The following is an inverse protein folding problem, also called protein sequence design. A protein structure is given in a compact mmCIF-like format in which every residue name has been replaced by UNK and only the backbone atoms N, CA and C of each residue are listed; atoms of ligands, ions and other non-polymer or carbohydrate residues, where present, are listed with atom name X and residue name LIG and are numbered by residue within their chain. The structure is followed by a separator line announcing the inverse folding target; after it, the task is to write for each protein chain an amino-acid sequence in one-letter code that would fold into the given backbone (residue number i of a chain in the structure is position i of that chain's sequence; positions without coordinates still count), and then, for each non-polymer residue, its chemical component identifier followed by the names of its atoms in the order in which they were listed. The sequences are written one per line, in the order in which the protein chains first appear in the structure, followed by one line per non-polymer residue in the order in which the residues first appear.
data_IF_505942058206
#
_entry.id   IF_505942058206
#
_cell.length_a   1.000
_cell.length_b   1.000
_cell.length_c   1.000
_cell.angle_alpha   90.00
_cell.angle_beta   90.00
_cell.angle_gamma   90.00
#
_symmetry.space_group_name_H-M   'P 1'
#
loop_
_entity.id
_entity.type
_entity.pdbx_description
1 polymer ?
#
# COMPACT_ATOMS: atom_id res chain seq x y z
N UNK A 1 -5.80 38.22 -21.57
CA UNK A 1 -5.89 38.21 -20.18
C UNK A 1 -6.36 37.39 -19.27
N UNK A 2 -6.83 35.52 -19.50
CA UNK A 2 -7.01 34.84 -18.78
C UNK A 2 -6.94 33.63 -19.51
N UNK A 3 -6.34 32.47 -18.66
CA UNK A 3 -6.35 31.61 -18.81
C UNK A 3 -5.11 30.76 -18.21
N UNK A 4 -5.01 30.79 -17.15
CA UNK A 4 -4.42 30.17 -16.13
C UNK A 4 -5.16 29.44 -14.98
N UNK A 5 -6.34 29.67 -14.63
CA UNK A 5 -7.48 29.39 -13.41
C UNK A 5 -8.53 27.88 -13.79
N UNK A 6 -8.18 27.50 -15.46
CA UNK A 6 -9.07 26.54 -15.63
C UNK A 6 -8.12 24.95 -15.67
N UNK A 7 -7.13 25.16 -16.22
CA UNK A 7 -6.02 23.90 -16.40
C UNK A 7 -5.82 23.84 -14.42
N UNK A 8 -5.52 24.33 -13.36
CA UNK A 8 -5.50 24.46 -12.11
C UNK A 8 -6.99 23.59 -11.60
N UNK A 9 -8.09 23.94 -11.78
CA UNK A 9 -9.18 23.29 -11.19
C UNK A 9 -9.39 21.88 -11.71
N UNK A 10 -9.15 21.84 -13.29
CA UNK A 10 -9.21 20.44 -13.11
C UNK A 10 -8.43 19.52 -12.84
N UNK A 11 -7.19 19.96 -12.79
CA UNK A 11 -6.15 19.25 -11.94
C UNK A 11 -6.04 18.64 -10.66
N UNK A 12 -6.49 20.03 -9.64
CA UNK A 12 -6.96 19.66 -8.18
C UNK A 12 -8.25 18.54 -8.02
N UNK A 13 -9.51 18.67 -8.85
CA UNK A 13 -10.30 18.07 -8.89
C UNK A 13 -9.85 16.88 -9.32
N UNK A 14 -9.63 16.53 -10.02
CA UNK A 14 -8.62 14.56 -10.25
C UNK A 14 -8.45 14.35 -9.14
N UNK A 15 -7.11 14.98 -8.54
CA UNK A 15 -6.12 14.64 -7.66
C UNK A 15 -7.44 14.55 -6.22
N UNK A 16 -8.43 15.11 -6.04
CA UNK A 16 -9.61 14.78 -4.55
C UNK A 16 -10.05 13.63 -5.22
N UNK A 17 -10.56 13.54 -6.51
CA UNK A 17 -11.62 12.60 -6.85
C UNK A 17 -10.46 11.17 -6.81
N UNK A 18 -9.40 11.02 -7.07
CA UNK A 18 -8.39 9.61 -7.01
C UNK A 18 -8.02 9.69 -5.49
N UNK A 19 -8.02 10.86 -4.64
CA UNK A 19 -7.53 10.69 -3.38
C UNK A 19 -8.75 9.64 -2.53
N UNK A 20 -9.90 10.34 -2.91
CA UNK A 20 -11.49 9.82 -2.50
C UNK A 20 -11.74 8.49 -2.93
N UNK A 21 -11.37 8.21 -4.23
CA UNK A 21 -11.65 7.01 -4.36
C UNK A 21 -10.87 5.64 -3.68
N UNK A 22 -9.24 6.03 -3.68
CA UNK A 22 -8.37 5.51 -2.65
C UNK A 22 -8.96 5.05 -1.25
N UNK A 23 -9.16 6.00 -0.86
CA UNK A 23 -10.19 6.21 0.64
C UNK A 23 -11.02 5.41 0.87
N UNK A 24 -12.06 5.61 -0.16
CA UNK A 24 -13.41 4.37 -0.64
C UNK A 24 -12.83 2.63 -0.80
N UNK A 25 -12.05 2.75 -1.58
CA UNK A 25 -11.18 1.43 -1.71
C UNK A 25 -10.56 0.67 -0.41
N UNK A 26 -9.93 1.88 0.26
CA UNK A 26 -8.91 1.46 1.79
C UNK A 26 -10.23 0.86 2.41
N UNK A 27 -11.29 1.50 2.75
CA UNK A 27 -12.15 1.53 3.86
C UNK A 27 -12.95 0.37 3.47
N UNK A 28 -13.47 -0.02 2.13
CA UNK A 28 -14.01 -1.06 1.89
C UNK A 28 -13.22 -2.49 2.23
N UNK A 29 -11.87 -2.37 1.37
CA UNK A 29 -11.29 -3.76 1.64
C UNK A 29 -10.73 -3.96 3.12
N UNK A 30 -10.48 -2.81 4.01
CA UNK A 30 -10.37 -3.34 5.45
C UNK A 30 -11.29 -3.75 6.00
N UNK A 31 -12.28 -3.28 5.88
CA UNK A 31 -14.40 -4.07 5.99
C UNK A 31 -14.30 -5.51 5.87
N UNK A 32 -13.90 -5.46 4.32
CA UNK A 32 -13.86 -7.06 3.75
C UNK A 32 -12.98 -7.92 4.49
N UNK A 33 -12.12 -7.27 4.86
CA UNK A 33 -10.96 -8.42 5.66
C UNK A 33 -11.34 -8.32 6.89
N UNK A 34 -12.30 -7.25 7.93
CA UNK A 34 -12.48 -7.97 8.91
C UNK A 34 -14.19 -8.50 9.22
N UNK A 35 -14.70 -8.56 8.30
CA UNK A 35 -15.85 -9.29 7.63
C UNK A 35 -14.70 -10.80 7.12
N UNK A 36 -14.41 -11.24 6.38
CA UNK A 36 -14.20 -12.46 6.14
C UNK A 36 -13.52 -13.21 7.16
N UNK A 37 -12.72 -12.60 8.00
CA UNK A 37 -11.30 -13.27 9.18
C UNK A 37 -10.21 -13.74 8.46
N UNK A 38 -9.42 -13.78 7.84
CA UNK A 38 -8.50 -14.32 7.25
C UNK A 38 -7.51 -14.84 8.27
N UNK A 39 -6.85 -16.35 7.76
CA UNK A 39 -5.64 -16.46 9.18
C UNK A 39 -4.87 -15.26 8.47
N UNK A 40 -4.43 -15.52 7.23
CA UNK A 40 -3.63 -14.28 6.34
C UNK A 40 -4.00 -13.42 5.47
N UNK A 41 -3.49 -12.12 5.36
CA UNK A 41 -3.25 -11.16 4.64
C UNK A 41 -2.13 -11.18 3.96
N UNK A 42 -2.57 -11.35 2.14
CA UNK A 42 -1.40 -11.00 1.20
C UNK A 42 -1.19 -10.08 0.64
N UNK A 43 -0.12 -8.80 0.52
CA UNK A 43 -0.53 -7.44 -0.13
C UNK A 43 0.49 -7.95 -1.54
N UNK A 44 0.00 -7.74 -2.30
CA UNK A 44 0.57 -8.09 -3.94
C UNK A 44 0.65 -6.17 -4.33
N UNK A 45 2.24 -6.56 -4.48
CA UNK A 45 2.20 -4.57 -5.49
C UNK A 45 1.37 -3.60 -5.94
N UNK A 46 1.25 -2.76 -4.71
CA UNK A 46 1.04 -1.71 -5.07
C UNK A 46 1.43 -0.56 -3.57
N UNK A 47 2.92 0.22 -3.40
CA UNK A 47 3.16 0.05 -1.77
C UNK A 47 2.26 1.12 -1.55
N UNK A 48 1.81 2.52 -2.11
CA UNK A 48 1.29 3.54 -1.30
C UNK A 48 0.13 2.91 -0.47
N UNK A 49 -0.91 1.91 -1.36
CA UNK A 49 -2.14 1.30 -0.69
C UNK A 49 -1.62 0.44 0.52
N UNK A 50 -0.66 -0.56 -0.01
CA UNK A 50 -0.59 -2.08 0.77
C UNK A 50 0.68 -1.55 2.07
N UNK A 51 0.61 -0.19 2.56
CA UNK A 51 1.61 0.02 3.60
C UNK A 51 0.21 0.33 4.31
N UNK A 52 -0.66 0.78 4.28
CA UNK A 52 -2.03 1.47 5.15
C UNK A 52 -2.42 0.35 5.10
N UNK A 53 -2.90 -1.10 4.18
CA UNK A 53 -3.31 -2.08 5.08
C UNK A 53 -2.58 -3.23 5.73
N UNK A 54 -1.30 -3.02 5.45
CA UNK A 54 -0.40 -4.04 6.14
C UNK A 54 -0.26 -3.38 7.70
N UNK A 55 -0.41 -2.44 7.93
CA UNK A 55 -0.22 -1.49 9.48
C UNK A 55 -1.91 -2.37 9.94
N UNK A 56 -2.70 -1.48 8.88
CA UNK A 56 -4.02 -2.10 9.35
C UNK A 56 -4.76 -3.14 9.89
N UNK A 57 -4.20 -4.58 9.11
CA UNK A 57 -4.52 -5.84 9.42
C UNK A 57 -3.21 -6.27 10.58
N UNK A 58 -2.24 -5.68 10.57
CA UNK A 58 -1.12 -5.97 11.66
C UNK A 58 -1.86 -5.61 13.04
N UNK A 59 -2.12 -4.50 13.01
CA UNK A 59 -2.77 -3.71 14.34
C UNK A 59 -4.21 -4.50 14.34
N UNK A 60 -5.19 -4.65 13.26
CA UNK A 60 -6.20 -5.72 13.65
C UNK A 60 -5.51 -7.11 14.18
N UNK A 61 -4.43 -7.71 14.13
CA UNK A 61 -3.80 -8.82 14.55
C UNK A 61 -4.23 -10.10 13.27
N UNK A 62 -3.93 -9.67 12.41
CA UNK A 62 -3.63 -10.51 11.20
C UNK A 62 -2.59 -10.53 10.89
N UNK A 63 -2.10 -11.80 10.24
CA UNK A 63 -0.88 -12.17 9.76
C UNK A 63 -0.77 -11.27 8.41
N UNK A 64 0.16 -10.79 8.01
CA UNK A 64 0.40 -9.78 6.80
C UNK A 64 1.82 -10.06 5.84
N UNK A 65 1.55 -11.28 5.55
CA UNK A 65 2.59 -10.68 3.95
C UNK A 65 2.61 -10.34 2.94
N UNK A 66 3.90 -10.26 2.36
CA UNK A 66 4.36 -9.13 1.24
C UNK A 66 4.83 -9.87 -0.22
N UNK A 67 4.06 -9.80 -0.98
CA UNK A 67 4.55 -10.20 -2.33
C UNK A 67 5.10 -9.31 -3.24
N UNK A 68 6.25 -9.43 -3.39
CA UNK A 68 7.12 -8.72 -4.48
C UNK A 68 7.42 -7.41 -4.16
N UNK A 69 7.78 -7.29 -3.70
CA UNK A 69 8.74 -6.18 -3.31
C UNK A 69 9.80 -5.24 -4.55
N UNK A 70 9.70 -4.45 -5.11
CA UNK A 70 10.44 -3.33 -5.77
C UNK A 70 12.32 -3.39 -4.88
N UNK A 71 13.42 -3.76 -5.67
CA UNK A 71 14.34 -3.41 -4.46
C UNK A 71 14.54 -1.87 -4.73
N UNK A 72 13.80 -1.08 -5.73
CA UNK A 72 14.06 0.18 -5.71
C UNK A 72 12.92 0.79 -4.68
N UNK A 73 11.98 0.00 -4.05
CA UNK A 73 10.91 0.63 -3.44
C UNK A 73 11.54 0.49 -2.22
N UNK A 74 12.10 -0.85 -1.32
CA UNK A 74 12.53 -1.25 -0.44
C UNK A 74 14.06 -0.12 0.28
N UNK A 75 14.51 0.16 -1.13
CA UNK A 75 15.72 1.05 -0.75
C UNK A 75 15.26 2.26 0.18
N UNK A 76 14.25 2.41 0.20
CA UNK A 76 14.03 4.10 1.46
C UNK A 76 13.84 3.71 2.66
N UNK A 77 15.12 3.95 3.45
CA UNK A 77 14.92 3.33 4.98
C UNK A 77 13.21 3.50 5.44
N UNK A 78 12.74 4.54 5.28
CA UNK A 78 11.35 4.58 5.81
C UNK A 78 10.22 3.43 5.53
N UNK A 79 10.52 3.28 4.21
CA UNK A 79 9.69 1.89 3.97
C UNK A 79 10.41 0.66 4.22
N UNK A 80 11.58 0.70 4.56
CA UNK A 80 12.13 -0.87 5.28
C UNK A 80 11.52 -1.26 6.94
N UNK A 81 11.82 0.59 7.24
CA UNK A 81 10.53 0.17 9.00
C UNK A 81 9.27 -0.06 9.01
N UNK A 82 8.72 0.57 8.14
CA UNK A 82 7.31 0.01 7.61
C UNK A 82 7.08 -1.34 7.63
N UNK A 83 7.77 -1.97 6.55
CA UNK A 83 7.76 -3.63 6.20
C UNK A 83 8.40 -4.08 7.82
N UNK A 84 9.34 -3.67 8.58
CA UNK A 84 9.86 -4.61 9.59
C UNK A 84 8.80 -4.29 10.38
N UNK A 85 7.89 -3.26 10.83
CA UNK A 85 7.20 -3.11 11.99
C UNK A 85 5.71 -3.66 11.39
N UNK A 86 5.32 -3.69 10.48
CA UNK A 86 3.74 -4.39 9.60
C UNK A 86 3.64 -5.43 8.96
N UNK A 87 5.08 -6.11 8.38
CA UNK A 87 5.00 -7.61 7.83
C UNK A 87 5.58 -8.89 8.38
N UNK A 88 4.96 -9.50 8.52
CA UNK A 88 5.48 -10.68 9.04
C UNK A 88 6.20 -11.66 8.31
N UNK A 89 6.14 -11.79 6.85
CA UNK A 89 6.61 -12.21 5.93
C UNK A 89 6.26 -11.74 4.46
N UNK A 90 8.12 -11.19 3.97
CA UNK A 90 8.29 -11.20 2.67
C UNK A 90 8.95 -12.11 1.57
N UNK A 91 8.05 -12.14 0.84
CA UNK A 91 8.30 -13.18 -0.66
C UNK A 91 8.55 -12.15 -1.78
N UNK A 92 10.04 -12.47 -2.16
CA UNK A 92 10.66 -11.83 -3.30
C UNK A 92 10.38 -13.30 -4.31
N UNK A 93 10.40 -12.76 -5.77
CA UNK A 93 9.87 -13.91 -6.72
C UNK A 93 11.45 -13.64 -7.59
N UNK A 94 12.03 -12.49 -7.48
CA UNK A 94 13.35 -12.81 -8.32
C UNK A 94 14.95 -12.86 -7.52
N UNK A 95 15.44 -13.60 -7.71
CA UNK A 95 16.90 -14.08 -7.27
C UNK A 95 17.92 -13.34 -6.59
N UNK A 96 17.90 -12.25 -7.06
CA UNK A 96 19.23 -11.72 -7.53
C UNK A 96 19.43 -11.42 -5.37
N UNK A 97 19.22 -11.33 -4.66
CA UNK A 97 19.97 -10.98 -2.93
C UNK A 97 20.00 -12.50 -2.41
N UNK A 98 20.53 -13.33 -2.58
CA UNK A 98 21.31 -14.53 -2.35
C UNK A 98 22.55 -14.05 -2.67
N UNK A 99 23.18 -13.47 -1.72
CA UNK A 99 25.05 -13.73 -1.89
C UNK A 99 25.34 -14.72 -1.09
N UNK A 100 25.96 -15.77 -2.02
CA UNK A 100 26.61 -16.79 -0.91
C UNK A 100 27.72 -15.92 -0.37
#
# INVERSE_FOLDING_TARGET
MKDYKEGAVIGFTQILIHARAFAKRFTDCTSDILRWKPDVVILIDYPGFNFRVAEFAHKAGFKVFYYIAPKVWASRESRVKKLKAFVDKLFIVFPFEIPY
#
